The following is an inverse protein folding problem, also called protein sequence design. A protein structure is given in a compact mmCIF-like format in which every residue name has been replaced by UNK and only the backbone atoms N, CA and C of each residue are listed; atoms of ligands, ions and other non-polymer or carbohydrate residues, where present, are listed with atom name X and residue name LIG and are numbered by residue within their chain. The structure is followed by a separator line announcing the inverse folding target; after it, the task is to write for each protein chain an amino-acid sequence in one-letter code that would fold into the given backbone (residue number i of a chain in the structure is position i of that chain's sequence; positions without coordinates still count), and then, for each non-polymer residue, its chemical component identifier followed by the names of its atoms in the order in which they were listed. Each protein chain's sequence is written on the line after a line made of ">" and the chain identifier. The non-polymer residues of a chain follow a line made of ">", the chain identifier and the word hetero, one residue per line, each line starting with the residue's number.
data_IF_110846365443
#
_entry.id   IF_110846365443
#
_cell.length_a   1.000
_cell.length_b   1.000
_cell.length_c   1.000
_cell.angle_alpha   90.00
_cell.angle_beta   90.00
_cell.angle_gamma   90.00
#
_symmetry.space_group_name_H-M   'P 1'
#
loop_
_entity.id
_entity.type
_entity.pdbx_description
1 polymer ?
#
# COMPACT_ATOMS: atom_id res chain seq x y z
N UNK A 1 -5.55 -10.77 -9.93
CA UNK A 1 -6.72 -10.32 -9.51
C UNK A 1 -7.06 -9.25 -9.21
N UNK A 2 -6.85 -8.86 -7.70
CA UNK A 2 -6.59 -6.97 -7.32
C UNK A 2 -6.40 -6.39 -8.47
N UNK A 3 -5.31 -6.37 -9.27
CA UNK A 3 -4.63 -5.12 -10.15
C UNK A 3 -5.78 -5.22 -11.25
N UNK A 4 -6.12 -5.92 -11.60
CA UNK A 4 -7.40 -6.02 -12.54
C UNK A 4 -8.32 -5.64 -12.33
N UNK A 5 -9.16 -5.74 -10.89
CA UNK A 5 -10.43 -5.12 -10.46
C UNK A 5 -10.25 -3.96 -10.38
N UNK A 6 -8.76 -3.13 -9.75
CA UNK A 6 -8.77 -1.76 -9.92
C UNK A 6 -8.73 -0.99 -11.25
N UNK A 7 -8.30 -2.02 -12.09
CA UNK A 7 -7.93 -0.74 -13.46
C UNK A 7 -9.53 -1.18 -14.56
N UNK A 8 -10.00 -1.97 -14.45
CA UNK A 8 -11.78 -2.35 -14.74
C UNK A 8 -12.78 -1.07 -14.09
N UNK A 9 -12.54 -0.74 -13.10
CA UNK A 9 -13.58 0.37 -12.29
C UNK A 9 -13.42 1.52 -13.02
N UNK A 10 -14.47 1.94 -13.23
CA UNK A 10 -15.20 3.05 -13.78
C UNK A 10 -14.60 4.35 -13.11
N UNK A 11 -14.73 4.48 -11.68
CA UNK A 11 -14.10 5.77 -11.06
C UNK A 11 -13.60 4.39 -9.38
N UNK A 12 -12.09 5.06 -10.23
CA UNK A 12 -11.04 4.82 -9.45
C UNK A 12 -10.68 5.32 -7.82
N UNK A 13 -10.39 4.56 -6.99
CA UNK A 13 -10.36 5.25 -5.50
C UNK A 13 -9.22 5.94 -5.20
N UNK A 14 -9.13 7.46 -4.85
CA UNK A 14 -7.81 8.06 -4.87
C UNK A 14 -6.37 7.36 -3.63
N UNK A 15 -7.21 6.54 -2.10
CA UNK A 15 -6.83 5.70 -1.86
C UNK A 15 -7.08 4.63 -1.53
N UNK A 16 -6.21 2.90 -1.53
CA UNK A 16 -6.63 1.93 -1.00
C UNK A 16 -5.73 1.72 -0.17
N UNK A 17 -6.33 1.23 0.91
CA UNK A 17 -6.10 0.49 2.17
C UNK A 17 -5.55 -1.04 2.48
N UNK A 18 -4.54 -1.85 1.76
CA UNK A 18 -4.80 -3.03 1.89
C UNK A 18 -3.89 -3.80 3.45
N UNK A 19 -4.36 -4.62 3.91
CA UNK A 19 -3.64 -5.24 5.03
C UNK A 19 -3.61 -6.64 4.58
N UNK A 20 -2.74 -7.22 5.89
CA UNK A 20 -2.47 -8.60 5.30
C UNK A 20 -1.81 -8.84 4.25
N UNK A 21 -1.05 -8.33 3.59
CA UNK A 21 -0.31 -8.09 1.98
C UNK A 21 0.55 -9.29 1.91
N UNK A 22 1.25 -9.74 2.83
CA UNK A 22 2.02 -11.12 2.88
C UNK A 22 3.21 -10.68 1.92
N UNK A 23 3.35 -9.43 1.16
CA UNK A 23 4.47 -9.30 0.31
C UNK A 23 6.11 -9.35 0.85
N UNK A 24 6.99 -9.55 0.03
CA UNK A 24 8.33 -9.79 0.71
C UNK A 24 8.51 -8.41 0.24
N UNK A 25 9.79 -7.57 0.93
CA UNK A 25 10.12 -6.52 1.07
C UNK A 25 11.08 -6.05 -0.70
N UNK A 26 11.48 -7.67 -0.90
CA UNK A 26 12.34 -7.67 -2.21
C UNK A 26 11.13 -7.82 -3.89
N UNK A 27 10.04 -8.21 -3.32
CA UNK A 27 8.71 -7.65 -4.46
C UNK A 27 8.75 -6.49 -4.97
N UNK A 28 8.67 -6.23 -5.91
CA UNK A 28 8.21 -5.52 -6.83
C UNK A 28 6.35 -5.32 -6.76
N UNK A 29 5.05 -4.58 -5.71
CA UNK A 29 4.08 -4.84 -6.54
C UNK A 29 3.33 -3.28 -6.93
N UNK A 30 3.50 -3.21 -8.33
CA UNK A 30 3.35 -2.47 -8.97
C UNK A 30 1.54 -1.93 -9.41
N UNK A 31 1.06 -1.08 -9.00
CA UNK A 31 -0.11 -1.22 -9.54
C UNK A 31 -0.25 0.74 -10.22
N UNK A 32 -0.56 0.22 -11.85
CA UNK A 32 -0.29 1.42 -12.14
C UNK A 32 -1.00 2.70 -11.93
N UNK A 33 -0.65 3.97 -12.11
CA UNK A 33 -1.34 5.33 -11.36
C UNK A 33 -1.33 5.69 -10.05
N UNK A 34 -0.84 4.68 -9.14
CA UNK A 34 -0.99 4.66 -7.80
C UNK A 34 0.79 4.75 -7.82
N UNK A 35 1.17 5.14 -6.33
CA UNK A 35 2.46 5.09 -5.48
C UNK A 35 2.00 4.37 -4.42
N UNK A 36 3.02 3.01 -4.11
CA UNK A 36 2.65 2.28 -3.01
C UNK A 36 3.86 2.69 -1.60
N UNK A 37 3.05 2.70 -0.92
CA UNK A 37 3.50 3.14 0.84
C UNK A 37 3.47 1.59 1.42
N UNK A 38 4.30 1.56 1.73
CA UNK A 38 4.56 -0.13 2.35
C UNK A 38 4.97 -0.18 3.57
N UNK A 39 4.60 -1.32 4.38
CA UNK A 39 5.48 -1.53 5.56
C UNK A 39 5.48 -3.15 5.57
N UNK A 40 6.03 -3.74 4.90
CA UNK A 40 6.57 -5.08 4.76
C UNK A 40 6.64 -5.67 6.31
N UNK A 41 6.20 -6.96 6.70
CA UNK A 41 7.11 -7.20 8.12
C UNK A 41 8.82 -8.12 7.34
N UNK A 42 9.59 -8.31 8.20
CA UNK A 42 10.79 -8.23 8.44
C UNK A 42 10.76 -9.77 8.63
N UNK A 43 10.45 -10.31 9.64
CA UNK A 43 10.42 -11.23 10.70
C UNK A 43 9.07 -11.86 11.05
N UNK A 44 8.85 -13.28 10.44
CA UNK A 44 8.24 -13.94 10.93
C UNK A 44 6.84 -14.67 9.92
N UNK A 45 5.91 -15.22 10.06
CA UNK A 45 4.65 -15.81 9.09
C UNK A 45 3.70 -14.39 9.43
N UNK A 46 3.11 -13.70 7.91
CA UNK A 46 2.64 -13.24 7.80
C UNK A 46 2.49 -11.65 8.34
N UNK A 47 1.43 -10.91 7.69
CA UNK A 47 1.24 -9.04 8.18
C UNK A 47 2.08 -8.44 6.72
N UNK A 48 1.94 -7.40 7.08
CA UNK A 48 2.53 -6.45 6.04
C UNK A 48 1.04 -5.37 5.99
N UNK A 49 1.43 -4.01 5.04
CA UNK A 49 0.19 -3.36 4.79
C UNK A 49 0.89 -2.63 3.50
N UNK A 50 -0.08 -2.14 2.67
CA UNK A 50 -0.03 -1.02 1.50
C UNK A 50 -0.62 -0.16 1.54
N UNK A 51 -0.45 1.52 1.77
CA UNK A 51 -1.52 2.24 1.00
C UNK A 51 -0.96 2.22 -0.51
N UNK A 52 -1.84 2.49 -1.08
CA UNK A 52 -1.57 3.00 -2.73
C UNK A 52 -2.05 4.16 -2.44
N UNK A 53 -1.87 4.98 -3.65
CA UNK A 53 -2.03 6.53 -3.23
C UNK A 53 -2.30 6.83 -4.87
N UNK A 54 -2.89 7.86 -5.19
CA UNK A 54 -3.17 8.03 -6.98
C UNK A 54 -2.25 9.19 -7.05
N UNK A 55 -1.56 8.68 -8.05
CA UNK A 55 -0.88 9.36 -8.66
C UNK A 55 -0.63 11.11 -9.22
N UNK A 56 0.01 12.08 -8.34
CA UNK A 56 -0.74 13.38 -8.48
C UNK A 56 -1.11 14.14 -7.55
N UNK A 57 -1.79 13.15 -6.90
CA UNK A 57 -2.25 13.67 -5.45
C UNK A 57 -1.33 13.65 -4.12
N UNK A 58 -1.26 15.19 -3.56
CA UNK A 58 -0.58 15.79 -2.51
C UNK A 58 -0.89 15.15 -1.25
N UNK A 59 0.50 14.60 -0.59
CA UNK A 59 0.01 13.99 0.82
C UNK A 59 1.84 13.62 1.47
N UNK A 60 1.65 14.06 2.91
CA UNK A 60 2.88 13.19 3.35
C UNK A 60 2.95 12.08 4.17
N UNK A 61 3.97 11.40 4.39
CA UNK A 61 4.49 10.31 4.90
C UNK A 61 4.91 10.83 6.32
N UNK A 62 3.65 10.07 7.82
CA UNK A 62 3.93 10.54 8.80
C UNK A 62 4.84 9.67 9.04
N UNK A 63 6.58 9.53 9.45
CA UNK A 63 6.83 8.48 10.65
C UNK A 63 6.46 8.16 12.05
N UNK A 64 6.00 6.76 11.92
CA UNK A 64 5.23 6.23 13.05
C UNK A 64 6.52 5.21 13.85
N UNK A 65 6.21 4.77 15.09
CA UNK A 65 7.10 3.94 15.75
C UNK A 65 6.57 2.77 15.09
N UNK A 66 8.02 1.86 15.20
CA UNK A 66 7.91 0.16 14.16
C UNK A 66 7.36 -0.64 15.51
N UNK A 67 6.39 -0.48 16.13
CA UNK A 67 5.80 -1.10 17.39
C UNK A 67 4.33 -1.67 16.76
N UNK A 68 3.73 -0.48 15.81
CA UNK A 68 2.24 -0.61 15.18
C UNK A 68 2.70 -0.68 13.76
N UNK A 69 2.25 -1.44 13.50
CA UNK A 69 1.86 -2.15 11.57
C UNK A 69 0.83 -1.36 11.15
N UNK A 70 1.25 -0.03 10.96
CA UNK A 70 0.73 0.67 9.96
C UNK A 70 1.29 1.88 9.27
N UNK A 71 0.50 2.42 8.36
CA UNK A 71 1.07 3.68 7.09
C UNK A 71 -0.16 4.64 7.69
N UNK A 72 0.64 5.85 7.51
CA UNK A 72 -0.15 6.88 8.09
C UNK A 72 -0.20 7.83 7.42
N UNK A 73 -0.88 8.78 6.46
CA UNK A 73 -0.70 9.83 5.33
C UNK A 73 -1.65 10.67 5.47
N UNK A 74 -1.40 11.83 5.76
CA UNK A 74 -2.05 13.26 5.21
C UNK A 74 -1.87 14.13 4.43
#
# INVERSE_FOLDING_TARGET
>A
EFKRFIEEMDQKPHVICVQETWLKPQLDFILYGYVAIRRDREDGMGGGIVTFIQQGLGYSVLNISKESEAVVVE
#
